data_IF_359810054224
#
_entry.id   IF_359810054224
#
_cell.length_a   1.000
_cell.length_b   1.000
_cell.length_c   1.000
_cell.angle_alpha   90.00
_cell.angle_beta   90.00
_cell.angle_gamma   90.00
#
_symmetry.space_group_name_H-M   'P 1'
#
loop_
_entity.id
_entity.type
_entity.pdbx_description
1 polymer ?
#
# COMPACT_ATOMS: atom_id res chain seq x y z
N UNK A 1 23.16 -4.46 2.24
CA UNK A 1 24.57 -5.47 2.26
C UNK A 1 23.85 -7.29 1.64
N UNK A 2 24.74 -7.94 1.15
CA UNK A 2 24.50 -9.23 0.71
C UNK A 2 24.85 -9.77 1.69
N UNK A 3 23.43 -10.39 2.19
CA UNK A 3 23.21 -11.45 3.62
C UNK A 3 24.26 -12.88 2.92
N UNK A 4 24.16 -12.82 1.67
CA UNK A 4 24.97 -14.31 1.54
C UNK A 4 26.52 -15.01 2.24
N UNK A 5 26.99 -13.63 1.83
CA UNK A 5 28.38 -13.28 2.66
C UNK A 5 28.58 -13.74 3.99
N UNK A 6 26.99 -13.66 4.73
CA UNK A 6 27.41 -14.31 6.17
C UNK A 6 26.88 -15.55 6.47
N UNK A 7 26.72 -16.21 5.19
CA UNK A 7 26.33 -17.57 5.81
C UNK A 7 27.57 -18.80 5.48
N UNK A 8 28.21 -19.39 6.64
CA UNK A 8 28.36 -20.57 6.61
C UNK A 8 28.10 -21.59 5.40
N UNK A 9 28.34 -21.78 4.42
CA UNK A 9 27.84 -22.79 3.69
C UNK A 9 28.17 -24.52 4.06
N UNK A 10 28.91 -24.67 5.34
CA UNK A 10 29.11 -25.84 5.26
C UNK A 10 28.05 -26.35 6.80
N UNK A 11 27.22 -25.10 6.96
CA UNK A 11 26.28 -25.05 8.18
C UNK A 11 25.59 -25.86 7.70
N UNK A 12 24.88 -26.45 8.85
CA UNK A 12 23.21 -27.03 8.86
C UNK A 12 22.78 -26.51 8.31
N UNK A 13 22.10 -25.61 8.73
CA UNK A 13 21.19 -24.32 7.93
C UNK A 13 21.65 -24.15 6.71
N UNK A 14 22.71 -23.95 5.63
CA UNK A 14 22.99 -24.22 4.66
C UNK A 14 22.91 -24.97 3.52
N UNK A 15 23.15 -25.97 3.95
CA UNK A 15 23.30 -27.74 3.68
C UNK A 15 21.60 -28.30 3.90
N UNK A 16 20.91 -27.92 4.69
CA UNK A 16 19.55 -28.34 4.96
C UNK A 16 18.74 -27.59 4.16
N UNK A 17 18.35 -25.97 4.44
CA UNK A 17 17.45 -25.25 4.16
C UNK A 17 17.43 -24.26 3.35
N UNK A 18 18.99 -24.45 2.70
CA UNK A 18 18.86 -23.36 1.57
C UNK A 18 19.22 -24.21 -0.40
N UNK A 19 19.28 -23.99 -1.32
CA UNK A 19 19.49 -24.75 -2.29
C UNK A 19 21.23 -24.85 -2.38
N UNK A 20 21.68 -25.91 -2.54
CA UNK A 20 23.29 -26.07 -3.03
C UNK A 20 23.77 -24.46 -3.61
N UNK A 21 23.32 -24.33 -4.79
CA UNK A 21 24.04 -22.60 -5.33
C UNK A 21 23.47 -21.59 -4.77
N UNK A 22 23.10 -21.05 -3.47
CA UNK A 22 22.40 -20.17 -2.83
C UNK A 22 23.41 -19.22 -2.75
N UNK A 23 24.45 -18.99 -3.04
CA UNK A 23 25.72 -17.80 -3.24
C UNK A 23 26.03 -17.12 -4.44
N UNK A 24 25.75 -18.11 -5.58
CA UNK A 24 25.79 -17.53 -6.80
C UNK A 24 24.12 -17.66 -7.48
N UNK A 25 23.03 -18.01 -7.01
CA UNK A 25 21.92 -17.11 -7.66
C UNK A 25 21.58 -16.05 -7.62
N UNK A 26 21.66 -15.96 -8.96
CA UNK A 26 21.37 -14.75 -9.09
C UNK A 26 19.64 -14.17 -8.75
N UNK A 27 19.38 -13.29 -8.30
CA UNK A 27 18.45 -12.78 -7.42
C UNK A 27 17.70 -11.74 -8.76
N UNK A 28 18.68 -11.30 -9.47
CA UNK A 28 18.42 -10.32 -10.93
C UNK A 28 17.53 -11.04 -11.97
N UNK A 29 18.21 -11.87 -12.62
CA UNK A 29 17.43 -12.60 -13.37
C UNK A 29 16.12 -13.69 -13.27
N UNK A 30 16.08 -13.86 -11.91
CA UNK A 30 15.16 -14.84 -11.38
C UNK A 30 13.78 -13.67 -10.80
N UNK A 31 13.95 -12.64 -10.24
CA UNK A 31 13.79 -11.81 -10.02
C UNK A 31 12.82 -11.17 -10.74
N UNK A 32 13.10 -11.12 -12.36
CA UNK A 32 12.20 -10.69 -13.51
C UNK A 32 11.24 -11.70 -13.38
N UNK A 33 11.75 -13.12 -13.98
CA UNK A 33 10.52 -14.08 -13.89
C UNK A 33 9.28 -13.88 -12.86
N UNK A 34 9.82 -14.06 -11.91
CA UNK A 34 9.08 -14.40 -10.48
C UNK A 34 8.26 -13.31 -10.70
N UNK A 35 8.87 -11.73 -10.77
CA UNK A 35 8.45 -10.81 -11.03
C UNK A 35 6.76 -10.83 -11.82
N UNK A 36 7.28 -10.95 -13.29
CA UNK A 36 6.65 -11.20 -13.98
C UNK A 36 5.36 -12.28 -13.95
N UNK A 37 5.77 -13.79 -13.67
CA UNK A 37 4.61 -14.68 -13.09
C UNK A 37 3.33 -13.89 -12.05
N UNK A 38 4.11 -13.11 -10.90
CA UNK A 38 3.42 -12.66 -9.83
C UNK A 38 2.50 -11.57 -10.78
N UNK A 39 2.81 -10.67 -11.25
CA UNK A 39 1.78 -9.67 -12.21
C UNK A 39 0.64 -10.41 -12.45
N UNK A 40 1.03 -11.40 -14.09
CA UNK A 40 0.10 -12.52 -14.47
C UNK A 40 -0.52 -12.48 -13.46
N UNK A 41 -0.24 -13.59 -12.41
CA UNK A 41 -1.73 -14.14 -11.76
C UNK A 41 -2.24 -13.00 -10.79
N UNK A 42 -1.75 -11.96 -10.41
CA UNK A 42 -2.34 -11.07 -9.82
C UNK A 42 -3.69 -10.57 -10.79
N UNK A 43 -3.11 -9.77 -12.09
CA UNK A 43 -4.07 -9.86 -12.90
C UNK A 43 -5.35 -10.53 -13.79
N UNK A 44 -4.35 -11.49 -13.52
CA UNK A 44 -5.36 -13.18 -14.12
C UNK A 44 -6.18 -12.88 -12.79
N UNK A 45 -6.08 -13.31 -11.64
CA UNK A 45 -7.04 -13.50 -10.91
C UNK A 45 -8.05 -12.34 -9.98
N UNK A 46 -7.36 -11.05 -10.64
CA UNK A 46 -8.50 -9.79 -10.33
C UNK A 46 -9.33 -9.02 -11.73
N UNK A 47 -9.31 -10.26 -12.72
CA UNK A 47 -9.43 -9.87 -14.19
C UNK A 47 -10.70 -8.67 -13.61
N UNK A 48 -12.08 -9.30 -13.13
CA UNK A 48 -13.31 -8.45 -12.82
C UNK A 48 -13.15 -7.11 -12.49
N UNK A 49 -12.35 -7.19 -11.42
CA UNK A 49 -12.04 -5.62 -10.59
C UNK A 49 -11.40 -4.68 -11.07
N UNK A 50 -10.10 -5.46 -12.03
CA UNK A 50 -9.53 -4.39 -13.22
C UNK A 50 -10.76 -3.81 -14.08
N UNK A 51 -10.83 -4.73 -15.13
CA UNK A 51 -12.57 -3.91 -15.52
C UNK A 51 -13.78 -3.13 -14.83
N UNK A 52 -13.63 -3.75 -13.88
CA UNK A 52 -14.73 -2.30 -13.71
C UNK A 52 -14.13 -1.28 -13.26
N UNK A 53 -12.54 -1.47 -12.30
CA UNK A 53 -11.95 0.15 -11.79
C UNK A 53 -11.63 0.57 -13.43
N UNK A 54 -10.93 0.26 -13.98
CA UNK A 54 -10.69 0.92 -15.71
C UNK A 54 -12.13 1.15 -16.18
N UNK A 55 -12.80 0.88 -15.84
CA UNK A 55 -14.45 1.24 -16.32
C UNK A 55 -14.69 2.23 -15.79
N UNK A 56 -14.63 2.56 -14.62
CA UNK A 56 -14.94 3.86 -13.89
C UNK A 56 -13.61 4.71 -14.13
N UNK A 57 -12.75 4.81 -15.10
CA UNK A 57 -11.38 5.42 -15.10
C UNK A 57 -11.50 7.20 -14.64
N UNK A 58 -12.28 7.57 -15.06
CA UNK A 58 -12.98 9.47 -14.99
C UNK A 58 -13.32 9.23 -13.21
N UNK A 59 -13.08 8.27 -12.73
CA UNK A 59 -13.51 8.50 -11.17
C UNK A 59 -12.22 8.39 -10.83
N UNK A 60 -11.60 7.11 -11.34
CA UNK A 60 -9.48 7.25 -10.90
C UNK A 60 -8.89 8.03 -11.02
N UNK A 61 -9.21 8.68 -12.35
CA UNK A 61 -8.64 9.86 -12.88
C UNK A 61 -8.89 11.38 -11.69
N UNK A 62 -10.09 11.48 -11.17
CA UNK A 62 -10.62 12.72 -10.31
C UNK A 62 -10.02 12.21 -9.26
N UNK A 63 -9.83 10.86 -8.47
CA UNK A 63 -9.31 10.70 -7.19
C UNK A 63 -7.63 11.01 -7.27
N UNK A 64 -7.11 10.64 -8.31
CA UNK A 64 -5.69 11.28 -8.41
C UNK A 64 -4.92 13.01 -8.98
N UNK A 65 -6.56 13.34 -9.45
CA UNK A 65 -6.34 14.58 -9.40
C UNK A 65 -6.43 15.78 -8.04
N UNK A 66 -7.43 14.67 -7.29
CA UNK A 66 -7.46 15.49 -6.01
C UNK A 66 -6.57 15.65 -4.72
N UNK A 67 -5.72 14.02 -5.28
CA UNK A 67 -4.80 13.92 -4.25
C UNK A 67 -3.56 14.85 -4.73
N UNK A 68 -3.07 15.43 -6.24
CA UNK A 68 -2.47 16.37 -6.37
C UNK A 68 -2.69 17.77 -5.85
N UNK A 69 -4.11 17.90 -6.66
CA UNK A 69 -4.95 18.93 -5.68
C UNK A 69 -3.76 19.99 -4.29
N UNK A 70 -4.48 18.62 -3.59
CA UNK A 70 -4.36 18.90 -2.32
C UNK A 70 -2.23 18.99 -1.71
N UNK A 71 -1.97 18.73 -2.98
CA UNK A 71 -0.23 18.50 -2.56
C UNK A 71 0.25 19.99 -3.42
N UNK A 72 -0.30 20.49 -4.22
CA UNK A 72 -0.13 21.26 -5.07
C UNK A 72 -0.57 22.12 -6.27
N UNK A 73 -1.67 23.31 -5.06
CA UNK A 73 -2.81 24.08 -6.09
C UNK A 73 -2.53 24.11 -7.06
N UNK A 74 -0.91 25.14 -7.10
CA UNK A 74 -0.84 25.82 -8.29
C UNK A 74 -0.89 25.36 -9.46
N UNK A 75 0.33 24.14 -9.75
CA UNK A 75 0.02 22.92 -10.48
C UNK A 75 -1.01 22.62 -11.19
N UNK A 76 -1.73 22.41 -10.65
CA UNK A 76 -3.19 22.18 -11.13
C UNK A 76 -4.03 23.29 -11.91
N UNK A 77 -3.54 24.09 -11.21
CA UNK A 77 -4.32 25.14 -12.18
C UNK A 77 -3.76 25.64 -13.31
N UNK A 78 -2.33 25.23 -13.60
CA UNK A 78 -1.95 25.22 -15.08
C UNK A 78 -1.75 24.38 -15.79
N UNK A 79 -2.35 23.40 -15.24
CA UNK A 79 -3.03 22.09 -16.04
C UNK A 79 -4.33 22.36 -16.51
N UNK A 80 -5.66 22.71 -15.65
CA UNK A 80 -6.39 23.38 -16.49
C UNK A 80 -6.45 24.27 -16.98
N UNK A 81 -5.85 25.49 -16.86
CA UNK A 81 -5.22 26.15 -17.89
C UNK A 81 -5.00 25.98 -19.25
N UNK A 82 -4.01 24.84 -19.53
CA UNK A 82 -3.56 24.38 -20.31
C UNK A 82 -4.77 23.16 -21.22
N UNK A 83 -5.30 22.62 -20.62
CA UNK A 83 -6.08 21.97 -21.21
C UNK A 83 -7.57 22.63 -21.82
N UNK A 84 -7.58 23.54 -20.78
CA UNK A 84 -8.69 24.77 -21.30
C UNK A 84 -8.21 25.10 -22.87
N UNK A 85 -7.33 25.68 -23.12
CA UNK A 85 -6.58 26.61 -24.15
C UNK A 85 -6.18 25.32 -25.29
N UNK A 86 -6.21 23.98 -24.82
CA UNK A 86 -5.66 23.05 -25.78
C UNK A 86 -6.94 22.04 -26.21
N UNK A 87 -8.08 22.39 -25.92
CA UNK A 87 -9.10 21.24 -26.04
C UNK A 87 -10.56 22.03 -26.29
N UNK A 88 -10.50 23.28 -26.23
CA UNK A 88 -11.78 23.73 -26.22
C UNK A 88 -12.43 23.89 -27.67
N UNK A 89 -11.76 23.15 -28.99
CA UNK A 89 -12.41 22.99 -30.21
C UNK A 89 -12.49 21.55 -30.35
N UNK A 90 -12.57 20.55 -29.14
CA UNK A 90 -12.27 19.03 -29.64
C UNK A 90 -13.67 18.64 -29.75
N UNK A 91 -13.79 17.67 -30.86
CA UNK A 91 -15.20 17.03 -30.98
C UNK A 91 -14.81 15.74 -30.62
N UNK A 92 -14.98 15.23 -28.80
CA UNK A 92 -14.56 13.87 -28.97
C UNK A 92 -15.48 12.85 -29.45
N UNK A 93 -16.70 13.16 -30.05
CA UNK A 93 -17.30 12.24 -30.92
C UNK A 93 -16.87 12.04 -32.04
N UNK A 94 -16.04 12.34 -32.52
CA UNK A 94 -15.72 11.42 -33.26
C UNK A 94 -14.31 10.29 -33.38
N UNK A 95 -13.66 10.27 -32.25
CA UNK A 95 -12.84 9.23 -31.69
C UNK A 95 -13.37 7.98 -31.07
N UNK A 96 -14.49 8.18 -30.65
CA UNK A 96 -15.86 7.04 -29.95
C UNK A 96 -15.78 5.95 -30.54
N UNK A 97 -15.42 5.83 -31.91
CA UNK A 97 -15.63 4.87 -33.40
C UNK A 97 -15.20 3.52 -32.57
N UNK A 98 -13.89 3.78 -31.68
CA UNK A 98 -13.43 2.53 -30.99
C UNK A 98 -14.26 1.84 -30.31
N UNK A 99 -15.30 2.59 -29.87
CA UNK A 99 -16.37 1.69 -28.64
C UNK A 99 -17.13 0.74 -29.39
N UNK A 100 -16.95 0.45 -30.88
CA UNK A 100 -17.51 -0.78 -31.59
C UNK A 100 -16.55 -2.09 -31.73
N UNK A 101 -15.48 -2.20 -30.86
CA UNK A 101 -14.55 -3.25 -30.85
C UNK A 101 -14.87 -4.06 -29.42
N UNK A 102 -15.69 -2.94 -28.03
CA UNK A 102 -15.54 -3.21 -27.05
C UNK A 102 -16.88 -3.03 -27.02
N UNK A 103 -17.63 -4.29 -26.47
CA UNK A 103 -18.78 -4.69 -26.02
C UNK A 103 -19.36 -4.39 -24.86
N UNK A 104 -20.60 -4.12 -24.31
CA UNK A 104 -21.31 -3.44 -23.28
C UNK A 104 -20.15 -3.57 -22.05
N UNK A 105 -20.33 -2.62 -21.39
CA UNK A 105 -19.38 -2.89 -20.49
C UNK A 105 -17.94 -2.84 -19.84
N UNK A 106 -17.25 -2.24 -21.37
CA UNK A 106 -16.07 -1.88 -21.64
C UNK A 106 -16.15 -0.30 -21.80
N UNK A 107 -15.16 0.37 -20.70
CA UNK A 107 -15.42 1.39 -20.15
C UNK A 107 -14.12 2.17 -20.11
N UNK A 108 -12.86 2.11 -20.55
CA UNK A 108 -11.97 2.84 -21.05
C UNK A 108 -12.34 4.00 -21.87
N UNK A 109 -12.30 3.90 -23.22
CA UNK A 109 -12.62 4.32 -24.33
C UNK A 109 -14.15 5.10 -24.46
N UNK A 110 -14.79 4.67 -23.12
CA UNK A 110 -16.03 5.74 -22.86
C UNK A 110 -15.43 6.75 -21.33
N UNK A 111 -14.61 6.66 -21.26
CA UNK A 111 -13.80 7.77 -20.56
C UNK A 111 -13.80 8.90 -21.03
N UNK A 112 -14.08 10.17 -20.18
CA UNK A 112 -13.85 12.12 -21.40
C UNK A 112 -12.24 11.53 -20.45
N UNK A 113 -12.10 11.63 -19.49
CA UNK A 113 -10.46 11.95 -19.32
C UNK A 113 -9.03 11.03 -20.40
N UNK A 114 -9.52 10.05 -20.23
CA UNK A 114 -9.36 9.00 -21.64
C UNK A 114 -9.05 9.56 -23.03
N UNK A 115 -9.56 9.95 -23.25
CA UNK A 115 -9.91 10.32 -24.37
C UNK A 115 -9.63 11.66 -24.52
N UNK A 116 -9.25 12.59 -23.79
CA UNK A 116 -8.64 13.61 -23.70
C UNK A 116 -6.91 13.28 -23.64
N UNK A 117 -6.69 12.38 -23.14
CA UNK A 117 -5.00 12.23 -22.50
C UNK A 117 -4.64 11.85 -23.90
N UNK A 118 -5.40 11.09 -24.89
CA UNK A 118 -5.39 10.55 -26.28
C UNK A 118 -5.27 11.25 -27.28
N UNK A 119 -6.12 12.30 -27.18
CA UNK A 119 -6.26 13.62 -27.90
C UNK A 119 -5.39 14.67 -27.67
N UNK A 120 -4.32 14.56 -26.44
CA UNK A 120 -3.66 15.51 -25.90
C UNK A 120 -2.05 14.83 -26.76
N UNK A 121 -1.99 13.77 -26.60
CA UNK A 121 -0.74 13.20 -27.13
C UNK A 121 -0.66 13.24 -29.00
N UNK A 122 -1.69 13.03 -29.42
CA UNK A 122 -1.98 13.10 -31.00
C UNK A 122 -2.10 14.64 -31.60
N UNK A 123 -2.30 15.33 -30.77
CA UNK A 123 -2.46 17.64 -31.32
C UNK A 123 -1.14 18.34 -30.71
N UNK A 124 -0.85 17.82 -29.29
CA UNK A 124 0.24 18.85 -28.62
C UNK A 124 1.82 18.42 -29.72
N UNK A 125 2.41 19.24 -29.79
CA UNK A 125 3.98 19.54 -30.07
C UNK A 125 4.46 19.55 -28.33
N UNK A 126 5.14 18.76 -28.64
CA UNK A 126 5.98 18.21 -27.25
C UNK A 126 7.93 18.92 -27.54
N UNK A 127 8.24 19.94 -26.74
CA UNK A 127 9.37 20.25 -26.81
C UNK A 127 10.52 19.01 -26.60
N UNK A 128 9.88 18.47 -25.64
CA UNK A 128 11.03 17.33 -25.50
C UNK A 128 10.19 16.00 -25.55
N UNK A 129 11.15 15.07 -26.49
CA UNK A 129 10.98 13.92 -26.97
C UNK A 129 10.65 12.94 -26.09
N UNK A 130 11.92 13.21 -24.61
CA UNK A 130 11.40 11.93 -23.52
C UNK A 130 10.40 11.71 -23.11
N UNK A 131 9.67 13.15 -22.64
CA UNK A 131 8.62 13.26 -22.28
C UNK A 131 7.34 12.94 -22.82
N UNK A 132 7.41 13.39 -24.01
CA UNK A 132 6.52 12.65 -25.21
C UNK A 132 6.30 11.14 -25.57
N UNK A 133 7.47 10.04 -25.06
CA UNK A 133 7.58 8.84 -25.26
C UNK A 133 7.19 8.54 -23.81
N UNK A 134 7.18 9.06 -22.98
CA UNK A 134 7.05 8.60 -21.19
C UNK A 134 5.32 8.93 -21.47
N UNK A 135 5.02 10.21 -21.90
CA UNK A 135 3.40 10.06 -22.12
C UNK A 135 2.86 9.05 -22.56
N UNK A 136 3.22 8.32 -24.14
CA UNK A 136 2.88 7.36 -24.69
C UNK A 136 2.86 6.44 -24.09
N UNK A 137 4.09 6.15 -23.25
CA UNK A 137 4.24 4.63 -22.54
C UNK A 137 2.84 4.21 -21.15
N UNK A 138 2.87 5.80 -20.81
CA UNK A 138 1.68 5.65 -19.97
C UNK A 138 0.36 5.28 -20.40
N UNK A 139 0.14 5.80 -21.49
CA UNK A 139 -1.05 5.69 -22.31
C UNK A 139 -1.18 3.91 -23.02
N UNK A 140 -0.21 4.10 -23.10
CA UNK A 140 -0.13 2.37 -23.62
C UNK A 140 -0.25 1.23 -22.61
N UNK A 141 0.25 1.71 -21.27
CA UNK A 141 0.21 0.86 -20.18
C UNK A 141 -1.48 0.19 -19.93
N UNK A 142 -1.63 1.97 -19.51
CA UNK A 142 -2.89 1.90 -19.61
C UNK A 142 -4.46 0.62 -20.04
N UNK A 143 -3.98 1.45 -21.54
CA UNK A 143 -4.76 0.28 -22.17
C UNK A 143 -3.87 -1.32 -22.30
N UNK A 144 -2.79 -1.45 -22.04
CA UNK A 144 -2.45 -2.81 -22.29
C UNK A 144 -3.09 -3.38 -20.94
N UNK A 145 -2.81 -3.01 -19.61
CA UNK A 145 -3.69 -3.45 -18.45
C UNK A 145 -5.12 -3.38 -18.69
N UNK A 146 -5.87 -2.62 -19.55
CA UNK A 146 -7.30 -3.01 -19.75
C UNK A 146 -7.65 -4.49 -20.77
N UNK A 147 -6.78 -4.76 -21.46
CA UNK A 147 -6.56 -5.92 -22.65
C UNK A 147 -6.41 -6.94 -21.98
N UNK A 148 -5.29 -6.94 -20.76
CA UNK A 148 -5.08 -7.94 -20.21
C UNK A 148 -5.47 -8.22 -19.37
N UNK A 149 -7.06 -7.41 -18.91
CA UNK A 149 -7.81 -7.94 -17.69
C UNK A 149 -8.71 -8.40 -18.84
N UNK A 150 -8.89 -8.95 -19.86
CA UNK A 150 -9.98 -9.18 -21.15
C UNK A 150 -10.00 -10.84 -21.12
N UNK A 151 -10.65 -11.77 -21.52
CA UNK A 151 -10.10 -13.26 -21.21
C UNK A 151 -9.43 -12.76 -22.84
N UNK A 152 -8.82 -14.14 -22.95
CA UNK A 152 -8.29 -14.88 -24.08
C UNK A 152 -9.10 -14.24 -25.24
N UNK A 153 -9.90 -15.42 -25.26
CA UNK A 153 -10.79 -14.85 -27.01
C UNK A 153 -11.21 -13.59 -26.99
N UNK A 154 -11.58 -12.80 -26.06
CA UNK A 154 -12.26 -11.24 -26.28
C UNK A 154 -10.85 -10.62 -26.87
N UNK A 155 -9.37 -10.60 -26.42
CA UNK A 155 -8.45 -10.14 -26.39
C UNK A 155 -7.63 -10.58 -28.43
N UNK A 156 -7.76 -11.73 -28.38
CA UNK A 156 -7.73 -12.10 -29.51
C UNK A 156 -8.52 -11.69 -30.69
N UNK A 157 -9.88 -11.59 -30.48
CA UNK A 157 -10.85 -10.89 -31.46
C UNK A 157 -10.51 -9.17 -31.68
N UNK A 158 -10.14 -9.05 -30.70
CA UNK A 158 -9.76 -7.26 -30.50
C UNK A 158 -8.44 -6.90 -31.26
N UNK A 159 -7.30 -7.87 -31.30
CA UNK A 159 -6.21 -7.99 -32.28
C UNK A 159 -6.40 -8.67 -33.76
N UNK A 160 -7.47 -8.92 -34.12
CA UNK A 160 -8.07 -9.37 -35.47
C UNK A 160 -8.53 -8.50 -35.58
N UNK A 161 -9.39 -7.82 -35.15
CA UNK A 161 -10.25 -6.45 -35.16
C UNK A 161 -9.37 -5.27 -35.55
N UNK A 162 -7.99 -4.86 -35.00
CA UNK A 162 -7.13 -4.04 -34.99
C UNK A 162 -6.29 -4.13 -36.33
N UNK A 163 -6.09 -5.46 -36.38
CA UNK A 163 -5.25 -6.30 -37.67
C UNK A 163 -6.26 -5.96 -38.99
N UNK A 164 -7.24 -6.02 -38.57
CA UNK A 164 -8.59 -5.70 -40.29
C UNK A 164 -8.81 -4.00 -40.76
N UNK A 165 -7.70 -3.85 -41.60
CA UNK A 165 -7.88 -2.43 -41.97
C UNK A 165 -8.63 -1.88 -42.56
N UNK A 166 -10.11 -2.31 -42.68
CA UNK A 166 -11.39 -1.71 -43.45
C UNK A 166 -12.29 -1.04 -42.18
N UNK A 167 -12.06 -1.20 -41.28
CA UNK A 167 -13.12 -0.17 -39.87
C UNK A 167 -12.49 0.68 -39.61
N UNK A 168 -11.39 0.93 -39.61
CA UNK A 168 -10.62 1.65 -38.39
C UNK A 168 -9.60 2.90 -38.80
N UNK A 169 -9.66 3.91 -38.28
CA UNK A 169 -8.45 4.82 -38.45
C UNK A 169 -7.52 4.60 -37.67
N UNK A 170 -6.34 3.93 -38.35
CA UNK A 170 -5.48 3.17 -37.52
C UNK A 170 -4.59 3.97 -37.52
N UNK A 171 -4.00 5.48 -38.06
CA UNK A 171 -3.55 6.24 -37.92
C UNK A 171 -3.07 6.88 -36.48
N UNK A 172 -3.79 6.46 -35.73
CA UNK A 172 -3.86 6.96 -33.89
C UNK A 172 -3.20 5.66 -33.63
N UNK A 173 -3.53 4.30 -33.64
CA UNK A 173 -2.51 3.53 -32.96
C UNK A 173 -0.96 2.74 -34.18
N UNK A 174 -0.90 3.45 -35.36
CA UNK A 174 0.28 3.80 -35.86
C UNK A 174 1.06 4.61 -34.81
N UNK A 175 0.82 5.87 -34.67
CA UNK A 175 1.74 6.98 -34.48
C UNK A 175 1.85 6.32 -32.89
N UNK A 176 1.00 5.24 -32.11
CA UNK A 176 1.27 4.60 -30.94
C UNK A 176 2.59 3.47 -31.33
N UNK A 177 3.00 3.05 -32.24
CA UNK A 177 3.63 2.19 -32.24
C UNK A 177 3.68 1.31 -32.91
N UNK A 178 2.79 0.80 -34.42
CA UNK A 178 2.63 0.08 -35.11
C UNK A 178 2.31 -1.37 -34.89
N UNK A 179 2.86 -1.62 -33.39
CA UNK A 179 2.33 -2.89 -33.11
C UNK A 179 1.84 -2.55 -31.68
N UNK A 180 0.43 -2.53 -31.69
CA UNK A 180 0.15 -3.13 -29.49
C UNK A 180 0.36 -4.67 -29.88
N UNK A 181 1.44 -4.80 -29.94
CA UNK A 181 1.41 -6.05 -29.56
C UNK A 181 0.85 -6.82 -27.81
N UNK A 182 -0.07 -7.05 -27.90
CA UNK A 182 -0.46 -7.19 -26.29
C UNK A 182 -0.77 -8.26 -26.07
N UNK A 183 1.11 -8.31 -25.61
CA UNK A 183 1.47 -9.48 -24.95
C UNK A 183 0.98 -9.61 -23.60
N UNK A 184 0.31 -10.60 -22.93
CA UNK A 184 -0.39 -10.82 -21.99
C UNK A 184 0.94 -10.42 -20.61
N UNK A 185 1.95 -11.09 -21.58
CA UNK A 185 2.96 -11.28 -19.94
C UNK A 185 3.49 -9.81 -20.27
N UNK A 186 2.98 -8.92 -20.47
CA UNK A 186 3.73 -7.32 -20.48
C UNK A 186 2.29 -6.47 -19.94
N UNK A 187 1.33 -7.40 -19.80
CA UNK A 187 0.26 -6.38 -19.08
C UNK A 187 -0.13 -6.13 -17.59
N UNK A 188 0.30 -4.66 -17.09
CA UNK A 188 0.78 -4.42 -15.76
C UNK A 188 2.11 -4.71 -15.73
N UNK A 189 3.26 -5.32 -16.30
CA UNK A 189 4.86 -4.98 -16.05
C UNK A 189 4.93 -3.89 -16.55
N UNK A 190 4.44 -2.96 -17.91
CA UNK A 190 4.85 -1.88 -18.50
C UNK A 190 4.65 -0.50 -17.75
N UNK A 191 3.56 -0.90 -17.02
CA UNK A 191 3.35 0.54 -15.96
C UNK A 191 4.14 1.12 -14.89
N UNK A 192 4.28 -0.75 -14.10
CA UNK A 192 5.15 -0.86 -13.26
C UNK A 192 6.30 -0.67 -13.37
N UNK A 193 7.25 -0.83 -14.59
CA UNK A 193 8.34 -0.19 -14.80
C UNK A 193 8.69 1.19 -14.87
N UNK A 194 7.70 1.98 -15.61
CA UNK A 194 7.35 3.54 -15.50
C UNK A 194 7.40 3.84 -14.47
N UNK A 195 6.78 3.61 -12.87
CA UNK A 195 6.14 3.87 -11.98
C UNK A 195 8.12 3.70 -10.95
N UNK A 196 8.73 2.53 -11.40
CA UNK A 196 10.00 2.28 -10.91
C UNK A 196 11.01 3.11 -11.41
N UNK A 197 10.85 3.37 -12.59
CA UNK A 197 12.30 4.00 -13.51
C UNK A 197 12.56 5.55 -13.22
N UNK A 198 11.15 6.42 -12.65
CA UNK A 198 10.58 7.60 -13.23
C UNK A 198 9.92 7.58 -11.67
N UNK A 199 10.45 9.24 -11.52
CA UNK A 199 9.78 9.72 -9.97
C UNK A 199 9.02 11.01 -10.47
N UNK A 200 7.76 11.03 -9.69
CA UNK A 200 6.59 11.99 -10.15
C UNK A 200 7.84 13.60 -9.81
N UNK A 201 8.59 13.59 -9.38
CA UNK A 201 9.54 15.02 -9.37
C UNK A 201 9.87 15.40 -10.49
N UNK A 202 10.27 14.14 -11.12
CA UNK A 202 11.28 14.56 -12.34
C UNK A 202 10.31 14.68 -13.69
N UNK A 203 9.20 14.84 -13.49
CA UNK A 203 8.37 14.99 -14.93
C UNK A 203 8.47 16.78 -15.28
N UNK A 204 8.44 17.32 -15.93
CA UNK A 204 8.38 18.51 -16.28
C UNK A 204 7.17 19.34 -16.63
N UNK A 205 6.60 18.34 -17.71
CA UNK A 205 5.63 18.90 -18.50
C UNK A 205 4.30 18.26 -17.60
N UNK A 206 3.49 18.98 -17.30
CA UNK A 206 1.84 19.12 -16.72
C UNK A 206 1.45 17.90 -16.84
N UNK A 207 0.99 17.94 -17.90
CA UNK A 207 0.14 16.73 -18.49
C UNK A 207 0.03 15.59 -18.65
N UNK A 208 1.96 14.92 -18.53
CA UNK A 208 2.41 14.03 -18.71
C UNK A 208 2.80 13.68 -17.01
N UNK A 209 2.84 14.25 -15.96
CA UNK A 209 2.95 14.58 -14.80
C UNK A 209 1.31 13.94 -14.28
N UNK A 210 0.21 14.58 -14.24
CA UNK A 210 -0.62 14.19 -14.11
C UNK A 210 -1.46 12.79 -14.68
N UNK A 211 -1.04 12.86 -16.07
CA UNK A 211 -0.88 10.89 -16.40
C UNK A 211 -0.34 9.87 -15.91
N UNK A 212 0.96 10.35 -15.39
CA UNK A 212 1.99 9.46 -14.18
C UNK A 212 1.17 9.24 -12.72
N UNK A 213 0.50 10.36 -12.43
CA UNK A 213 -0.14 10.21 -10.98
C UNK A 213 -1.64 9.36 -11.30
N UNK A 214 -1.92 9.58 -12.44
CA UNK A 214 -3.20 8.58 -12.52
C UNK A 214 -2.57 6.98 -12.62
N UNK A 215 -1.94 6.86 -13.41
CA UNK A 215 -1.43 5.78 -13.39
C UNK A 215 -0.55 4.48 -12.19
N UNK A 216 -0.18 5.81 -11.61
CA UNK A 216 0.23 5.23 -9.68
C UNK A 216 -1.06 4.80 -9.09
N UNK A 217 -2.14 5.91 -9.24
CA UNK A 217 -3.55 5.74 -8.76
C UNK A 217 -3.95 4.15 -9.14
N UNK A 218 -4.24 4.01 -10.53
CA UNK A 218 -4.15 2.92 -11.18
C UNK A 218 -4.04 1.94 -10.44
N UNK A 219 -2.64 1.78 -10.66
CA UNK A 219 -1.77 0.67 -9.54
C UNK A 219 -1.68 0.33 -8.43
N UNK A 220 -1.75 1.28 -7.39
CA UNK A 220 -2.34 1.52 -6.08
C UNK A 220 -3.28 0.55 -5.97
N UNK A 221 -3.91 0.64 -6.93
CA UNK A 221 -5.85 -0.18 -6.68
C UNK A 221 -5.46 -1.84 -6.82
N UNK A 222 -4.99 -2.04 -8.01
CA UNK A 222 -5.10 -3.36 -8.96
C UNK A 222 -3.65 -4.13 -8.18
N UNK A 223 -2.54 -3.42 -7.52
CA UNK A 223 -1.81 -4.49 -7.32
C UNK A 223 -1.97 -4.35 -5.45
N UNK A 224 -2.66 -5.18 -5.52
CA UNK A 224 -2.91 -5.70 -4.01
C UNK A 224 -1.70 -6.53 -3.26
N UNK A 225 -1.32 -5.87 -2.95
CA UNK A 225 0.17 -6.50 -2.44
C UNK A 225 -0.24 -7.60 -0.98
N UNK A 226 -1.30 -7.26 -0.29
CA UNK A 226 -2.13 -8.09 0.50
C UNK A 226 -1.82 -9.79 -0.28
N UNK A 227 -2.41 -9.81 -1.74
CA UNK A 227 -2.12 -11.19 -1.97
C UNK A 227 -1.46 -11.49 -2.43
N UNK A 228 -0.15 -11.04 -2.16
CA UNK A 228 1.15 -10.95 -2.91
C UNK A 228 1.95 -11.52 -1.75
N UNK A 229 1.95 -10.77 -0.34
CA UNK A 229 2.46 -11.23 0.39
C UNK A 229 1.71 -11.95 1.53
N UNK A 230 0.67 -11.66 1.87
CA UNK A 230 -0.31 -12.82 3.06
C UNK A 230 -0.63 -13.77 2.12
N UNK A 231 -0.87 -14.00 1.00
CA UNK A 231 -0.94 -15.69 0.79
C UNK A 231 0.57 -16.49 0.54
N UNK A 232 1.35 -16.08 0.05
CA UNK A 232 2.91 -16.16 0.01
C UNK A 232 3.42 -16.41 1.11
N UNK A 233 3.32 -16.24 2.54
CA UNK A 233 4.59 -16.10 3.64
C UNK A 233 5.18 -17.37 4.22
N UNK A 234 4.37 -18.21 3.52
CA UNK A 234 4.92 -20.27 3.56
C UNK A 234 6.27 -20.54 2.90
N UNK A 235 6.28 -19.36 1.88
CA UNK A 235 7.74 -19.48 0.81
C UNK A 235 8.91 -18.91 2.00
N UNK A 236 8.53 -18.50 3.05
CA UNK A 236 9.53 -17.98 4.10
C UNK A 236 10.85 -19.13 4.79
N UNK A 237 9.23 -20.54 4.59
CA UNK A 237 9.92 -21.82 5.32
C UNK A 237 10.25 -22.70 4.08
N UNK A 238 10.34 -22.26 3.10
CA UNK A 238 10.43 -23.40 1.98
C UNK A 238 11.67 -22.38 0.71
N UNK A 239 13.09 -22.09 1.61
CA UNK A 239 13.73 -21.70 0.52
C UNK A 239 14.59 -22.27 -0.23
N UNK A 240 14.68 -23.97 0.18
CA UNK A 240 15.06 -24.79 -1.00
C UNK A 240 14.72 -25.13 -1.69
N UNK A 241 13.53 -25.06 -2.16
CA UNK A 241 12.69 -25.69 -3.48
C UNK A 241 12.13 -24.32 -4.05
N UNK A 242 11.86 -23.10 -2.94
CA UNK A 242 11.17 -22.28 -3.62
C UNK A 242 11.84 -20.64 -3.44
N UNK A 243 13.26 -20.83 -4.23
CA UNK A 243 14.08 -19.75 -3.82
C UNK A 243 13.81 -18.59 -4.16
N UNK A 244 13.12 -18.28 -5.32
CA UNK A 244 12.57 -17.37 -5.92
C UNK A 244 11.56 -16.50 -5.25
N UNK A 245 10.49 -17.83 -4.69
CA UNK A 245 9.56 -17.06 -3.53
C UNK A 245 9.83 -16.33 -2.85
N UNK A 246 11.19 -17.17 -2.13
CA UNK A 246 12.11 -16.69 -0.85
C UNK A 246 12.56 -15.53 -1.22
N UNK A 247 13.33 -15.54 -1.79
CA UNK A 247 14.18 -14.07 -2.08
C UNK A 247 13.31 -13.17 -2.26
N UNK A 248 12.19 -12.64 -3.18
CA UNK A 248 10.99 -11.87 -3.29
C UNK A 248 10.63 -11.35 -1.96
N UNK A 249 10.11 -12.55 -1.08
CA UNK A 249 9.71 -11.82 0.03
C UNK A 249 10.69 -11.46 1.00
N UNK A 250 11.78 -11.65 0.87
CA UNK A 250 12.77 -10.96 1.89
C UNK A 250 13.21 -9.53 0.77
N UNK A 251 13.46 -9.17 -0.50
CA UNK A 251 13.63 -8.21 -0.99
C UNK A 251 12.79 -7.22 -0.61
N UNK A 252 11.23 -7.69 -0.82
CA UNK A 252 10.21 -6.87 -0.56
C UNK A 252 9.81 -6.66 0.76
N UNK A 253 9.93 -6.67 1.97
CA UNK A 253 10.20 -6.66 3.49
C UNK A 253 11.35 -5.81 3.70
N UNK A 254 12.61 -6.00 2.68
CA UNK A 254 13.40 -5.26 3.43
C UNK A 254 13.18 -3.72 2.64
N UNK A 255 12.45 -3.51 1.51
CA UNK A 255 12.15 -2.73 0.57
C UNK A 255 11.44 -1.34 1.36
N UNK A 256 10.15 -2.34 1.90
CA UNK A 256 9.07 -1.72 2.69
C UNK A 256 9.79 -0.94 3.86
N UNK A 257 10.56 -2.03 4.72
CA UNK A 257 11.36 -1.80 5.87
C UNK A 257 12.12 -0.03 5.74
N UNK A 258 13.15 0.03 4.49
CA UNK A 258 13.90 0.95 4.55
C UNK A 258 13.31 2.11 3.80
N UNK A 259 11.89 2.20 3.04
CA UNK A 259 10.79 3.25 2.67
C UNK A 259 10.10 3.84 4.23
N UNK A 260 10.29 2.76 5.04
CA UNK A 260 9.65 3.01 6.34
C UNK A 260 10.31 4.02 6.99
N UNK A 261 11.72 3.56 6.93
CA UNK A 261 12.78 4.08 7.76
C UNK A 261 13.10 5.71 7.36
N UNK A 262 13.42 5.95 5.84
CA UNK A 262 13.04 6.59 5.25
C UNK A 262 12.55 8.44 5.27
N UNK A 263 11.18 7.50 5.28
CA UNK A 263 9.64 8.70 5.73
C UNK A 263 10.07 9.16 7.13
N UNK A 264 10.68 8.01 8.29
CA UNK A 264 10.84 8.24 9.54
C UNK A 264 11.70 9.41 9.77
N UNK A 265 12.35 9.40 8.62
CA UNK A 265 14.11 10.65 9.01
C UNK A 265 13.91 11.83 9.05
N UNK A 266 12.66 12.27 7.90
CA UNK A 266 11.95 13.44 7.41
C UNK A 266 10.79 14.13 9.06
N UNK A 267 10.65 13.00 10.02
CA UNK A 267 9.80 13.23 10.73
C UNK A 267 10.70 14.70 11.89
N UNK A 268 9.80 15.40 12.33
CA UNK A 268 10.99 16.81 13.24
C UNK A 268 10.45 16.04 14.56
N UNK A 269 11.36 15.13 15.32
CA UNK A 269 10.87 15.51 16.43
C UNK A 269 10.26 16.43 17.65
N UNK A 270 11.27 17.54 17.17
CA UNK A 270 10.68 18.88 18.15
C UNK A 270 8.93 19.19 17.31
N UNK A 271 8.51 18.43 16.73
CA UNK A 271 7.24 19.21 16.23
C UNK A 271 6.17 18.53 17.66
N UNK A 272 5.28 19.19 17.97
CA UNK A 272 4.70 18.71 19.44
C UNK A 272 3.39 17.61 18.95
N UNK A 273 3.29 16.69 18.85
CA UNK A 273 2.58 15.72 18.73
C UNK A 273 1.93 14.61 19.72
N UNK A 274 1.17 13.78 19.44
CA UNK A 274 0.54 12.81 20.56
C UNK A 274 1.67 12.27 21.24
N UNK A 275 2.78 11.86 20.70
CA UNK A 275 3.97 11.17 21.56
C UNK A 275 4.37 12.36 22.64
N UNK A 276 3.95 13.42 22.25
CA UNK A 276 4.78 14.55 23.24
C UNK A 276 3.34 14.33 24.49
N UNK A 277 2.47 14.27 24.11
CA UNK A 277 1.23 14.39 25.02
C UNK A 277 1.61 13.36 25.80
N UNK A 278 1.72 11.77 25.56
CA UNK A 278 1.69 11.15 26.53
C UNK A 278 3.36 11.00 26.93
N UNK A 279 4.26 11.47 26.55
CA UNK A 279 5.62 12.19 27.21
C UNK A 279 5.13 12.66 28.63
N UNK A 280 4.43 14.31 28.41
CA UNK A 280 3.83 15.17 29.14
C UNK A 280 2.93 14.32 30.06
N UNK A 281 2.38 13.55 29.95
CA UNK A 281 1.17 12.22 30.77
C UNK A 281 1.95 11.85 31.84
N UNK A 282 3.81 10.67 31.55
CA UNK A 282 4.20 10.21 32.11
C UNK A 282 5.17 10.83 33.02
N UNK A 283 5.47 12.38 32.86
CA UNK A 283 5.64 13.36 33.42
C UNK A 283 5.26 13.75 34.48
N UNK A 284 4.33 14.20 34.52
CA UNK A 284 2.75 14.86 35.08
C UNK A 284 2.79 14.33 36.76
N UNK A 285 2.84 13.31 36.84
CA UNK A 285 3.07 11.92 38.37
C UNK A 285 1.37 11.93 38.73
N UNK A 286 0.65 12.40 37.41
CA UNK A 286 -1.10 11.98 37.74
C UNK A 286 -1.45 10.47 37.13
N UNK A 287 -0.78 10.06 36.37
CA UNK A 287 -0.77 8.61 35.86
C UNK A 287 0.78 7.74 35.58
N UNK A 288 0.05 6.56 36.44
CA UNK A 288 1.08 5.75 35.97
C UNK A 288 0.85 5.20 34.39
N UNK A 289 2.13 4.76 33.55
CA UNK A 289 1.56 4.41 32.26
C UNK A 289 2.88 2.95 32.58
N UNK A 290 1.44 2.28 32.64
CA UNK A 290 1.83 0.53 32.78
C UNK A 290 2.22 -0.29 31.81
N UNK A 291 2.18 0.28 30.33
CA UNK A 291 2.40 -0.09 29.03
C UNK A 291 1.79 0.95 27.89
N UNK A 292 2.90 -0.01 26.85
CA UNK A 292 2.43 0.84 25.29
C UNK A 292 2.54 -0.23 24.24
N UNK A 293 1.47 -0.35 23.82
CA UNK A 293 1.71 -1.52 22.95
C UNK A 293 1.57 -0.09 21.19
N UNK A 294 1.71 -0.26 20.17
CA UNK A 294 1.64 0.44 19.22
C UNK A 294 1.62 -0.87 17.49
N UNK A 295 0.81 -0.16 16.63
CA UNK A 295 0.60 -0.94 15.54
C UNK A 295 1.45 -0.19 14.41
N UNK A 296 2.29 0.74 14.74
CA UNK A 296 2.80 1.30 13.97
C UNK A 296 4.22 0.48 13.82
N UNK A 297 5.03 0.69 12.65
CA UNK A 297 6.18 -0.19 12.17
C UNK A 297 7.50 0.93 12.39
N UNK A 298 7.21 2.47 12.33
CA UNK A 298 8.39 2.86 12.41
C UNK A 298 8.94 3.29 14.30
N UNK A 299 10.08 3.26 14.63
CA UNK A 299 11.05 3.57 15.61
C UNK A 299 10.61 5.06 16.01
N UNK A 300 10.08 5.78 15.12
CA UNK A 300 9.86 7.07 16.13
C UNK A 300 9.45 7.72 17.27
N UNK A 301 8.09 6.57 18.03
CA UNK A 301 7.47 6.86 19.11
C UNK A 301 9.33 6.03 20.38
N UNK A 302 9.82 5.42 19.85
CA UNK A 302 11.00 5.58 20.92
C UNK A 302 11.72 6.16 20.92
N UNK A 303 11.98 7.32 19.74
CA UNK A 303 12.93 9.14 20.28
C UNK A 303 12.33 9.78 21.11
N UNK A 304 11.17 9.69 21.46
CA UNK A 304 10.15 10.53 21.77
C UNK A 304 9.57 10.04 23.36
N UNK A 305 9.24 8.82 23.53
CA UNK A 305 8.81 8.29 25.07
C UNK A 305 9.87 7.28 25.31
N UNK A 306 9.88 7.34 26.84
CA UNK A 306 11.36 6.85 27.35
C UNK A 306 10.04 5.72 28.17
N UNK A 307 10.01 4.67 27.38
CA UNK A 307 8.96 3.72 27.90
C UNK A 307 8.91 2.20 26.76
N UNK A 308 9.06 1.19 27.82
CA UNK A 308 9.07 -0.03 26.73
C UNK A 308 8.19 -0.33 26.45
N UNK A 309 8.17 0.14 24.88
CA UNK A 309 6.74 0.00 23.45
C UNK A 309 6.69 -1.22 22.98
N UNK A 310 6.03 -1.83 23.04
CA UNK A 310 5.48 -3.12 22.48
C UNK A 310 4.73 -3.40 20.76
N UNK A 311 5.33 -3.59 20.17
CA UNK A 311 5.27 -3.53 18.86
C UNK A 311 4.67 -4.71 18.03
N UNK A 312 2.86 -4.65 18.18
CA UNK A 312 2.36 -5.35 18.17
C UNK A 312 2.53 -5.97 16.39
N UNK A 313 2.75 -5.10 15.61
CA UNK A 313 2.81 -5.28 14.56
C UNK A 313 3.95 -5.63 13.92
N UNK A 314 5.04 -5.83 14.43
CA UNK A 314 5.78 -5.91 14.64
C UNK A 314 6.64 -4.12 14.44
N UNK A 315 8.02 -4.53 13.76
CA UNK A 315 8.62 -2.66 13.86
C UNK A 315 9.93 -2.94 12.74
N UNK A 316 10.32 -2.09 12.24
CA UNK A 316 11.69 -1.74 11.11
C UNK A 316 13.21 -2.07 11.79
N UNK A 317 12.75 -2.04 12.97
CA UNK A 317 13.93 -2.62 14.31
C UNK A 317 13.98 -3.63 14.68
N UNK A 318 13.05 -4.62 13.99
CA UNK A 318 12.98 -6.12 14.52
C UNK A 318 13.00 -6.99 13.66
N UNK A 319 13.35 -7.93 13.88
CA UNK A 319 13.91 -9.21 12.47
C UNK A 319 13.49 -10.60 13.16
N UNK A 320 12.63 -11.45 11.89
CA UNK A 320 12.28 -12.66 12.25
C UNK A 320 13.25 -13.96 11.64
N UNK A 321 13.30 -14.76 12.16
CA UNK A 321 14.40 -15.94 11.82
C UNK A 321 13.43 -16.76 10.81
N UNK A 322 13.60 -17.29 10.22
CA UNK A 322 12.36 -18.42 9.57
C UNK A 322 12.78 -19.53 9.86
N UNK A 323 14.13 -20.03 9.49
CA UNK A 323 14.32 -21.08 10.40
C UNK A 323 14.51 -22.10 11.49
N UNK A 324 14.44 -20.53 12.33
CA UNK A 324 14.57 -20.53 14.10
C UNK A 324 13.22 -20.56 14.53
N UNK A 325 11.92 -19.80 13.84
CA UNK A 325 11.27 -19.11 13.86
C UNK A 325 11.41 -18.58 14.68
N UNK A 326 12.39 -17.63 15.39
CA UNK A 326 12.29 -16.68 16.41
C UNK A 326 12.92 -15.45 16.37
N UNK A 327 12.52 -14.36 17.40
CA UNK A 327 12.47 -13.24 16.88
C UNK A 327 14.00 -12.56 17.03
N UNK A 328 14.58 -11.96 16.39
CA UNK A 328 16.24 -11.22 16.30
C UNK A 328 15.87 -9.52 16.42
N UNK A 329 16.48 -9.26 17.19
CA UNK A 329 16.86 -7.94 17.55
C UNK A 329 17.82 -7.20 16.63
N UNK A 330 19.40 -7.84 16.29
CA UNK A 330 20.40 -7.55 15.98
C UNK A 330 20.60 -8.12 14.50
N UNK A 331 20.91 -7.29 13.56
CA UNK A 331 20.72 -8.42 12.48
C UNK A 331 22.47 -8.27 11.38
N UNK A 332 22.90 -7.75 12.28
CA UNK A 332 24.64 -7.63 12.37
C UNK A 332 25.60 -9.14 12.76
N UNK A 333 24.88 -9.51 13.71
CA UNK A 333 25.77 -11.11 14.17
C UNK A 333 25.07 -12.38 13.60
N UNK A 334 23.88 -12.21 12.69
CA UNK A 334 23.49 -13.46 12.64
C UNK A 334 23.82 -14.28 11.42
N UNK A 335 23.39 -15.59 11.16
CA UNK A 335 23.99 -16.53 10.09
C UNK A 335 23.02 -16.89 8.92
N UNK A 336 22.15 -16.63 9.59
CA UNK A 336 21.00 -17.08 8.71
C UNK A 336 20.41 -16.04 7.50
N UNK A 337 19.33 -16.11 6.68
CA UNK A 337 18.56 -14.93 6.32
C UNK A 337 17.55 -14.69 7.52
N UNK A 338 17.83 -13.73 7.70
CA UNK A 338 16.73 -13.05 8.58
C UNK A 338 15.76 -11.91 7.79
N UNK A 339 14.01 -11.23 8.16
CA UNK A 339 13.52 -10.77 7.35
C UNK A 339 12.87 -9.72 8.64
N UNK A 340 13.09 -8.67 8.45
CA UNK A 340 12.52 -7.74 8.65
C UNK A 340 10.43 -7.91 9.50
N UNK A 341 10.39 -8.12 10.43
CA UNK A 341 9.50 -8.46 11.03
C UNK A 341 8.21 -7.60 10.79
N UNK A 342 7.45 -7.53 9.75
CA UNK A 342 6.50 -6.70 9.42
C UNK A 342 5.21 -7.10 8.89
N UNK A 343 4.49 -7.44 9.88
CA UNK A 343 3.23 -8.01 10.05
C UNK A 343 2.24 -7.08 8.82
N UNK A 344 2.06 -7.20 7.77
CA UNK A 344 1.15 -6.71 6.25
C UNK A 344 -0.58 -6.97 6.93
N UNK A 345 -1.07 -6.11 6.37
CA UNK A 345 -2.58 -6.37 6.65
C UNK A 345 -3.58 -7.50 6.18
N UNK A 346 -3.32 -8.38 7.08
CA UNK A 346 -3.97 -9.71 6.90
C UNK A 346 -4.89 -9.95 7.88
N UNK A 347 -5.88 -10.16 7.40
CA UNK A 347 -7.40 -10.44 8.64
C UNK A 347 -7.00 -11.18 10.09
N UNK A 348 -5.60 -11.97 9.45
CA UNK A 348 -5.35 -13.37 10.18
C UNK A 348 -3.91 -13.06 10.45
N UNK A 349 -3.32 -12.74 11.06
CA UNK A 349 -1.90 -12.17 11.47
C UNK A 349 -1.40 -13.65 12.05
N UNK A 350 -0.56 -14.36 11.95
CA UNK A 350 -0.27 -15.87 12.33
C UNK A 350 0.76 -15.07 13.42
N UNK A 351 0.61 -16.01 14.33
CA UNK A 351 1.58 -15.69 15.45
C UNK A 351 2.80 -16.91 15.14
N UNK A 352 4.08 -15.98 14.44
CA UNK A 352 4.86 -16.34 13.80
C UNK A 352 6.12 -16.81 14.89
N UNK A 353 6.31 -16.53 16.25
CA UNK A 353 6.90 -17.03 17.37
C UNK A 353 6.40 -17.42 18.28
N UNK A 354 6.99 -17.97 19.61
CA UNK A 354 6.95 -17.84 20.76
C UNK A 354 7.06 -16.66 21.25
N UNK A 355 8.39 -15.65 21.06
CA UNK A 355 8.32 -14.79 21.48
C UNK A 355 7.23 -13.69 20.93
N UNK A 356 6.38 -13.58 20.23
CA UNK A 356 5.41 -12.72 19.55
C UNK A 356 4.56 -12.95 20.55
N UNK A 357 3.81 -14.63 20.51
CA UNK A 357 2.70 -15.18 21.99
C UNK A 357 3.14 -14.27 22.91
N UNK A 358 4.04 -14.57 23.80
CA UNK A 358 4.36 -13.62 24.80
C UNK A 358 3.87 -12.46 24.57
N UNK A 359 4.85 -11.89 23.96
CA UNK A 359 4.22 -10.23 24.28
C UNK A 359 2.96 -9.61 23.96
N UNK A 360 2.11 -10.43 23.38
CA UNK A 360 0.75 -10.71 23.08
C UNK A 360 0.28 -10.61 24.40
N UNK A 361 0.64 -11.91 25.29
CA UNK A 361 0.16 -11.98 26.56
C UNK A 361 0.40 -11.64 27.73
N UNK A 362 1.69 -10.99 27.55
CA UNK A 362 2.36 -10.11 28.29
C UNK A 362 1.38 -8.67 28.28
N UNK A 363 1.16 -8.02 26.99
CA UNK A 363 0.50 -6.81 27.05
C UNK A 363 -0.77 -7.05 27.05
N UNK A 364 -1.50 -8.00 26.79
CA UNK A 364 -2.61 -8.38 27.32
C UNK A 364 -3.27 -8.35 28.92
N UNK A 365 -1.89 -9.15 29.87
CA UNK A 365 -2.18 -8.78 31.41
C UNK A 365 -1.94 -7.35 31.41
N UNK A 366 -0.83 -6.26 30.80
CA UNK A 366 -0.59 -5.67 31.59
C UNK A 366 -1.71 -4.51 31.16
N UNK A 367 -2.31 -4.98 30.56
CA UNK A 367 -3.84 -3.97 30.12
C UNK A 367 -4.93 -4.46 31.09
N UNK A 368 -4.88 -5.80 31.69
CA UNK A 368 -6.15 -6.32 32.73
C UNK A 368 -5.60 -5.16 34.07
N UNK A 369 -4.06 -5.34 34.30
CA UNK A 369 -3.83 -4.67 35.62
C UNK A 369 -4.06 -2.89 35.47
N UNK A 370 -4.21 -2.60 34.70
CA UNK A 370 -4.31 -1.27 34.73
C UNK A 370 -5.85 -0.66 35.06
N UNK A 371 -6.30 0.85 35.45
CA UNK A 371 -7.27 0.76 35.95
C UNK A 371 -8.15 1.49 34.48
N UNK A 372 -7.88 1.98 33.78
CA UNK A 372 -7.82 2.47 32.60
C UNK A 372 -7.12 2.16 31.02
N UNK A 373 -7.44 2.00 30.08
CA UNK A 373 -6.74 1.66 28.49
C UNK A 373 -7.79 3.08 27.78
N UNK A 374 -6.16 3.68 26.95
CA UNK A 374 -6.22 4.53 26.23
C UNK A 374 -6.20 3.91 24.98
N UNK A 375 -6.66 4.41 23.73
CA UNK A 375 -6.88 3.95 22.44
C UNK A 375 -6.41 5.23 21.35
N UNK A 376 -5.44 5.59 21.00
CA UNK A 376 -5.17 6.26 20.28
C UNK A 376 -4.81 6.45 18.63
N UNK A 377 -5.97 6.56 17.62
CA UNK A 377 -5.78 6.21 16.39
C UNK A 377 -5.52 5.02 16.03
N UNK A 378 -5.93 3.94 16.13
CA UNK A 378 -6.08 2.59 16.19
C UNK A 378 -7.62 2.49 15.41
N UNK A 379 -8.08 2.16 14.24
CA UNK A 379 -8.86 1.51 13.60
C UNK A 379 -10.18 0.53 13.88
N UNK A 380 -9.38 -0.21 14.53
CA UNK A 380 -10.38 -1.63 14.75
C UNK A 380 -10.92 -2.44 13.41
N UNK A 381 -9.79 -2.33 12.71
CA UNK A 381 -9.71 -3.07 10.98
C UNK A 381 -9.92 -4.35 11.37
N UNK A 382 -10.47 -4.97 10.85
CA UNK A 382 -10.81 -6.21 10.61
C UNK A 382 -9.32 -7.06 10.46
N UNK A 383 -8.49 -6.46 9.81
CA UNK A 383 -7.00 -6.79 9.61
C UNK A 383 -6.35 -7.40 10.74
N UNK A 384 -6.81 -6.64 12.07
CA UNK A 384 -6.00 -6.12 13.40
C UNK A 384 -6.95 -7.59 14.77
N UNK A 385 -7.32 -8.35 13.77
CA UNK A 385 -8.60 -9.15 14.57
C UNK A 385 -7.62 -9.84 15.84
N UNK A 386 -6.36 -9.73 15.84
CA UNK A 386 -5.67 -10.44 16.54
C UNK A 386 -5.54 -9.63 17.97
N UNK A 387 -5.47 -8.10 17.67
CA UNK A 387 -5.31 -6.99 18.25
C UNK A 387 -6.84 -6.86 19.40
N UNK A 388 -7.67 -6.66 17.91
CA UNK A 388 -9.61 -6.90 18.72
C UNK A 388 -9.89 -7.46 19.25
N UNK A 389 -8.92 -9.00 19.11
CA UNK A 389 -9.30 -10.06 20.47
C UNK A 389 -9.07 -9.54 21.76
N UNK A 390 -8.04 -9.28 21.95
CA UNK A 390 -7.80 -8.60 23.19
C UNK A 390 -8.63 -7.94 23.52
N UNK A 391 -9.06 -6.55 22.82
CA UNK A 391 -9.63 -5.45 23.40
C UNK A 391 -11.20 -6.02 23.43
N UNK A 392 -12.09 -7.41 23.23
CA UNK A 392 -13.22 -7.63 23.24
C UNK A 392 -13.33 -8.51 24.38
N UNK A 393 -11.87 -9.22 24.56
CA UNK A 393 -11.66 -10.24 26.09
C UNK A 393 -11.88 -8.61 27.43
N UNK A 394 -11.05 -7.38 26.93
CA UNK A 394 -10.82 -7.21 28.15
C UNK A 394 -12.41 -6.30 28.71
N UNK A 395 -13.36 -5.73 27.15
CA UNK A 395 -14.38 -5.28 27.51
C UNK A 395 -15.50 -6.54 28.18
N UNK A 396 -15.64 -7.52 27.23
CA UNK A 396 -16.49 -8.76 27.25
C UNK A 396 -16.48 -9.77 29.03
N UNK A 397 -15.39 -9.63 29.23
CA UNK A 397 -15.25 -10.87 30.42
C UNK A 397 -14.60 -9.86 31.52
N UNK A 398 -13.85 -8.71 31.40
CA UNK A 398 -13.44 -7.68 32.36
C UNK A 398 -14.41 -6.69 32.70
N UNK A 399 -15.01 -6.28 31.96
CA UNK A 399 -15.82 -4.81 32.05
C UNK A 399 -14.87 -3.75 32.22
N UNK A 400 -13.40 -3.54 31.34
CA UNK A 400 -12.84 -2.76 31.36
C UNK A 400 -13.01 -1.38 31.33
N UNK A 401 -12.52 -0.62 31.60
CA UNK A 401 -13.18 1.08 31.13
C UNK A 401 -11.92 1.33 29.70
N UNK A 402 -12.41 1.71 28.45
CA UNK A 402 -11.61 2.10 27.63
C UNK A 402 -11.79 3.46 26.94
N UNK A 403 -11.17 4.75 26.39
CA UNK A 403 -10.83 6.01 26.15
C UNK A 403 -10.69 5.75 24.58
N UNK A 404 -11.39 6.10 23.63
CA UNK A 404 -10.72 6.14 22.39
C UNK A 404 -10.82 7.22 22.00
N UNK A 405 -9.35 7.87 21.59
CA UNK A 405 -9.45 9.16 20.99
C UNK A 405 -8.94 9.21 19.65
N UNK A 406 -10.30 9.92 19.38
CA UNK A 406 -10.50 10.26 17.80
C UNK A 406 -10.51 11.84 17.13
N UNK A 407 -10.85 11.51 15.98
CA UNK A 407 -11.00 13.35 15.03
C UNK A 407 -12.69 12.53 14.71
N UNK A 408 -13.28 12.29 14.90
CA UNK A 408 -14.56 11.73 14.07
C UNK A 408 -15.30 12.63 14.74
N UNK A 409 -16.27 13.18 14.32
CA UNK A 409 -17.08 14.30 15.02
C UNK A 409 -18.70 13.88 14.94
N UNK A 410 -18.99 12.82 14.54
CA UNK A 410 -20.24 11.87 14.90
C UNK A 410 -20.43 12.10 16.58
N UNK A 411 -22.04 11.60 16.48
CA UNK A 411 -22.36 11.41 17.46
C UNK A 411 -21.89 10.18 18.09
N UNK A 412 -21.71 10.11 19.75
CA UNK A 412 -21.41 9.02 20.66
C UNK A 412 -22.72 7.94 20.13
N UNK A 413 -23.29 7.30 19.84
CA UNK A 413 -23.93 7.05 19.87
C UNK A 413 -23.76 6.10 18.53
N UNK A 414 -23.25 6.62 17.15
CA UNK A 414 -23.17 6.12 16.05
C UNK A 414 -21.36 5.97 16.13
N UNK A 415 -21.06 6.23 16.75
CA UNK A 415 -19.14 5.68 17.31
C UNK A 415 -19.50 4.44 17.58
N UNK A 416 -20.37 4.11 18.88
CA UNK A 416 -20.31 3.01 19.81
C UNK A 416 -21.11 2.11 19.19
N UNK A 417 -21.89 2.26 18.04
CA UNK A 417 -22.50 0.98 16.95
C UNK A 417 -21.62 0.86 15.95
N UNK A 418 -20.54 1.69 15.61
CA UNK A 418 -19.36 1.46 15.00
C UNK A 418 -18.47 0.14 15.73
N UNK A 419 -17.70 0.74 16.62
CA UNK A 419 -17.44 0.30 17.28
C UNK A 419 -17.39 -1.12 18.00
N UNK A 420 -19.23 -1.40 18.69
CA UNK A 420 -19.68 -2.71 18.27
C UNK A 420 -19.69 -3.48 17.57
N UNK A 421 -19.70 -2.96 16.44
CA UNK A 421 -19.89 -3.88 15.00
C UNK A 421 -17.98 -4.42 15.16
N UNK A 422 -17.50 -3.53 14.25
CA UNK A 422 -16.41 -4.07 14.53
C UNK A 422 -15.57 -4.85 15.64
N UNK A 423 -15.87 -4.57 16.92
CA UNK A 423 -15.00 -5.44 17.90
C UNK A 423 -16.28 -6.91 18.01
N UNK A 424 -16.97 -7.09 17.50
CA UNK A 424 -18.47 -7.74 17.80
C UNK A 424 -18.33 -8.11 19.02
N UNK A 425 -18.63 -7.00 20.12
CA UNK A 425 -19.03 -7.06 21.63
C UNK A 425 -20.06 -6.85 21.90
N UNK A 426 -20.86 -7.48 22.74
CA UNK A 426 -22.25 -7.08 23.48
C UNK A 426 -22.89 -5.86 24.25
N UNK A 427 -21.61 -5.19 24.52
CA UNK A 427 -22.12 -3.57 24.93
C UNK A 427 -20.92 -2.87 24.71
N UNK A 428 -21.07 -1.49 25.20
CA UNK A 428 -20.57 -0.13 24.94
C UNK A 428 -20.59 0.74 25.92
N UNK A 429 -20.85 0.05 26.99
CA UNK A 429 -21.40 0.66 28.47
C UNK A 429 -20.05 1.47 29.10
N UNK A 430 -18.69 0.76 29.13
CA UNK A 430 -17.55 1.09 29.22
C UNK A 430 -17.01 1.48 28.29
N UNK A 431 -17.24 1.90 27.40
CA UNK A 431 -16.26 2.83 26.02
C UNK A 431 -16.23 4.65 26.20
N UNK A 432 -15.65 5.05 26.41
CA UNK A 432 -15.82 6.53 26.21
C UNK A 432 -15.17 6.64 25.12
N UNK A 433 -15.53 8.30 24.58
CA UNK A 433 -14.92 8.86 23.06
C UNK A 433 -14.92 10.02 23.39
N UNK A 434 -13.32 10.44 23.43
CA UNK A 434 -12.82 11.64 23.41
C UNK A 434 -12.06 12.04 22.00
N UNK A 435 -13.05 12.85 20.79
CA UNK A 435 -12.82 13.56 19.53
C UNK A 435 -12.09 14.70 19.87
N UNK A 436 -10.90 14.75 19.42
CA UNK A 436 -10.39 15.87 19.20
C UNK A 436 -10.21 16.80 18.09
N UNK A 437 -10.04 18.01 18.20
CA UNK A 437 -9.24 18.75 17.02
C UNK A 437 -7.60 17.88 16.32
N UNK A 438 -7.79 17.56 15.21
CA UNK A 438 -6.46 17.46 15.02
C UNK A 438 -5.28 17.79 14.64
N UNK A 439 -5.45 19.63 14.69
CA UNK A 439 -4.10 20.18 14.65
C UNK A 439 -3.49 20.84 15.96
N UNK A 440 -4.80 20.91 17.22
CA UNK A 440 -4.14 21.40 18.12
C UNK A 440 -4.41 20.19 19.81
N UNK A 441 -4.97 19.02 19.18
CA UNK A 441 -4.95 17.83 19.90
C UNK A 441 -6.13 18.05 21.19
N UNK A 442 -7.30 19.40 20.83
CA UNK A 442 -7.84 19.63 22.40
C UNK A 442 -8.95 19.06 21.54
N UNK A 443 -9.70 18.83 23.10
CA UNK A 443 -11.16 18.22 22.92
C UNK A 443 -11.96 19.35 23.45
N UNK A 444 -13.52 18.94 23.34
CA UNK A 444 -14.77 19.92 23.82
C UNK A 444 -14.17 20.82 25.00
N UNK A 445 -14.19 21.99 25.10
CA UNK A 445 -14.12 22.59 26.14
C UNK A 445 -12.63 23.16 26.03
N UNK A 446 -11.45 23.30 25.12
CA UNK A 446 -10.28 23.43 25.04
C UNK A 446 -9.09 23.53 25.88
N UNK A 447 -9.66 21.73 26.04
CA UNK A 447 -8.61 21.00 26.85
C UNK A 447 -8.11 19.95 26.03
N UNK A 448 -6.21 20.30 26.48
CA UNK A 448 -5.98 18.49 26.11
C UNK A 448 -6.55 17.14 26.51
N UNK A 449 -6.74 16.61 25.68
CA UNK A 449 -7.65 15.10 25.47
C UNK A 449 -7.24 14.35 26.30
N UNK A 450 -6.16 14.00 26.89
CA UNK A 450 -5.68 13.56 28.80
C UNK A 450 -6.04 13.87 29.35
N UNK A 451 -6.18 15.19 29.48
CA UNK A 451 -7.30 15.80 30.65
C UNK A 451 -8.63 15.04 31.20
N UNK A 452 -9.16 14.19 29.94
CA UNK A 452 -10.56 13.73 30.15
C UNK A 452 -10.55 12.70 30.57
N UNK A 453 -9.69 11.95 31.06
CA UNK A 453 -9.40 10.85 31.03
C UNK A 453 -9.16 10.71 32.76
N UNK A 454 -10.92 9.79 33.47
CA UNK A 454 -11.09 9.84 34.31
C UNK A 454 -10.91 8.47 35.43
#
# INVERSE_FOLDING_TARGET
KDMRSKIDTSSAYATNWLPEDFESKSISSFGQRVFDSIIKSTIGNNRSAIIQKLGDFDRLAESAINKVYADDNEYMESVETDLQKNFSDINISQKLSYNAIFHEGDTLFKSRTFSILLTYYDKYVFDNEDEKLLFKNIIVSIFQLQLGALSENVSRNIEESLFNKNSLNLDFFDDLGGTINVNYDMAGISGLKILAEKEFTSIDHDIVKLSYAILENIYSDILDYKSLIDSNWHYLYNPKNEWAKFSKIVVFLYTVRDYILTQAEVLDENKDGYYNDIQKIQEAENFEITTIGTTNYSPFIEKIIKHDIKFLNGGTSIYYDPYLNSIVRDDETHNHFIVPLLFTQSGTKPMTSIDMSEKYVDFYHELLDSDVVVVIGFGFNSDDEHINGIFRQLINKHDKTIYIVDTDTSSDMNKKNKIQAKLKIETTTNINFITINPEDRKSDGDEMWYKKIK
#
